data_IF_338626706096
#
_entry.id   IF_338626706096
#
_cell.length_a   1.000
_cell.length_b   1.000
_cell.length_c   1.000
_cell.angle_alpha   90.00
_cell.angle_beta   90.00
_cell.angle_gamma   90.00
#
_symmetry.space_group_name_H-M   'P 1'
#
loop_
_entity.id
_entity.type
_entity.pdbx_description
1 polymer ?
#
# COMPACT_ATOMS: atom_id res chain seq x y z
N UNK A 1 -10.92 13.86 5.68
CA UNK A 1 -9.75 13.73 4.72
C UNK A 1 -9.64 12.22 3.61
N UNK A 2 -9.63 11.74 2.93
CA UNK A 2 -9.58 10.41 2.31
C UNK A 2 -8.28 9.83 1.96
N UNK A 3 -7.79 8.64 2.01
CA UNK A 3 -6.67 8.28 1.84
C UNK A 3 -5.83 8.07 0.45
N UNK A 4 -5.01 8.83 0.71
CA UNK A 4 -3.81 8.80 -0.24
C UNK A 4 -4.07 7.64 -1.22
N UNK A 5 -4.54 7.84 -2.55
CA UNK A 5 -4.72 6.28 -3.52
C UNK A 5 -3.36 6.63 -4.29
N UNK A 6 -2.12 5.84 -4.13
CA UNK A 6 -0.92 6.12 -4.54
C UNK A 6 -1.14 5.34 -5.83
N UNK A 7 -0.61 5.51 -6.84
CA UNK A 7 -0.08 5.09 -8.41
C UNK A 7 0.30 3.94 -9.06
N UNK A 8 1.17 2.92 -7.60
CA UNK A 8 1.95 2.31 -7.88
C UNK A 8 2.57 1.64 -6.96
N UNK A 9 2.60 0.41 -6.37
CA UNK A 9 3.32 -0.19 -6.07
C UNK A 9 5.03 0.34 -5.66
N UNK A 10 5.08 0.56 -4.39
CA UNK A 10 6.44 0.98 -3.83
C UNK A 10 7.89 0.25 -4.15
N UNK A 11 7.27 -0.94 -4.18
CA UNK A 11 8.68 -2.55 -4.34
C UNK A 11 8.86 -2.45 -5.25
N UNK A 12 7.64 -2.96 -6.57
CA UNK A 12 7.92 -3.16 -7.97
C UNK A 12 7.90 -2.57 -9.12
N UNK A 13 6.87 -1.28 -8.48
CA UNK A 13 6.77 -0.04 -8.92
C UNK A 13 5.22 -0.36 -10.29
N UNK A 14 4.39 -1.49 -10.09
CA UNK A 14 3.89 -1.70 -10.68
C UNK A 14 2.54 -0.78 -10.87
N UNK A 15 1.61 -0.82 -11.80
CA UNK A 15 1.14 0.48 -11.88
C UNK A 15 -0.75 -0.01 -10.84
N UNK A 16 -0.62 0.96 -10.17
CA UNK A 16 -2.30 0.33 -9.06
C UNK A 16 -3.03 1.31 -8.96
N UNK A 17 -3.91 0.86 -10.30
CA UNK A 17 -4.93 2.58 -10.48
C UNK A 17 -5.84 2.46 -9.20
N UNK A 18 -6.79 3.51 -9.23
CA UNK A 18 -7.34 3.68 -7.51
C UNK A 18 -8.61 2.27 -7.57
N UNK A 19 -8.98 2.04 -8.74
CA UNK A 19 -9.69 0.14 -8.74
C UNK A 19 -9.11 -0.93 -8.84
N UNK A 20 -7.65 -0.86 -8.34
CA UNK A 20 -7.05 -1.98 -8.26
C UNK A 20 -7.18 -2.76 -7.26
N UNK A 21 -8.05 -3.93 -7.28
CA UNK A 21 -8.06 -4.78 -6.39
C UNK A 21 -6.96 -5.62 -5.48
N UNK A 22 -5.81 -5.61 -6.27
CA UNK A 22 -4.73 -6.13 -5.83
C UNK A 22 -3.56 -5.20 -4.98
N UNK A 23 -4.05 -3.85 -4.68
CA UNK A 23 -3.68 -2.78 -4.11
C UNK A 23 -3.79 -3.00 -2.33
N UNK A 24 -2.45 -3.21 -1.86
CA UNK A 24 -2.51 -3.57 -0.45
C UNK A 24 -1.92 -1.80 0.32
N UNK A 25 -2.09 -1.66 1.63
CA UNK A 25 -1.58 -0.48 2.00
C UNK A 25 -1.23 -1.09 3.80
N UNK A 26 -0.41 -0.38 4.63
CA UNK A 26 -0.10 -0.06 5.56
C UNK A 26 -1.18 1.05 6.34
N UNK A 27 -0.97 1.02 7.50
CA UNK A 27 -1.42 1.80 8.30
C UNK A 27 -1.25 3.04 7.61
N UNK A 28 0.08 3.36 7.52
CA UNK A 28 0.61 5.01 6.79
C UNK A 28 0.50 5.25 5.55
N UNK A 29 -0.31 4.31 4.76
CA UNK A 29 -0.70 4.46 3.43
C UNK A 29 0.14 3.99 2.41
N UNK A 30 1.13 3.42 2.88
CA UNK A 30 2.50 2.62 1.76
C UNK A 30 1.61 1.74 0.77
N UNK A 31 1.68 1.93 -0.33
CA UNK A 31 0.86 0.76 -1.20
C UNK A 31 1.93 -0.05 -1.53
N UNK A 32 1.50 -1.05 -2.03
CA UNK A 32 2.32 -2.48 -2.76
C UNK A 32 1.19 -3.50 -3.28
N UNK A 33 1.98 -3.88 -4.39
CA UNK A 33 0.58 -5.08 -5.07
C UNK A 33 0.29 -6.20 -4.10
N UNK A 34 -0.48 -7.35 -3.75
CA UNK A 34 -0.61 -7.84 -3.61
C UNK A 34 0.53 -9.36 -3.68
N UNK A 35 1.23 -9.43 -4.30
CA UNK A 35 2.31 -9.76 -4.89
C UNK A 35 3.37 -9.91 -3.76
N UNK A 36 4.21 -8.31 -3.99
CA UNK A 36 4.98 -8.06 -3.40
C UNK A 36 4.72 -8.22 -1.58
N UNK A 37 3.54 -7.54 -1.47
CA UNK A 37 3.25 -7.68 0.29
C UNK A 37 3.02 -9.04 0.72
N UNK A 38 2.88 -10.03 -0.15
CA UNK A 38 2.82 -11.72 0.54
C UNK A 38 4.19 -12.20 0.44
N UNK A 39 4.74 -12.11 -0.99
CA UNK A 39 5.59 -13.13 -1.31
C UNK A 39 7.03 -12.48 -1.13
N UNK A 40 7.12 -11.15 -1.38
CA UNK A 40 8.44 -10.42 -1.16
C UNK A 40 8.39 -9.66 0.44
N UNK A 41 7.62 -9.28 0.72
CA UNK A 41 7.51 -8.68 2.16
C UNK A 41 6.92 -8.92 3.55
N UNK A 42 6.51 -10.44 3.13
CA UNK A 42 6.02 -11.69 4.31
C UNK A 42 4.56 -10.12 5.24
N UNK A 43 4.12 -9.51 4.59
CA UNK A 43 2.79 -8.98 5.39
C UNK A 43 3.95 -8.17 6.32
N UNK A 44 4.73 -7.79 5.79
CA UNK A 44 5.80 -6.43 6.75
C UNK A 44 6.03 -5.04 5.68
N UNK A 45 5.49 -4.15 6.18
CA UNK A 45 5.86 -3.01 5.70
C UNK A 45 7.23 -2.50 5.80
N UNK A 46 8.17 -2.07 4.73
CA UNK A 46 9.09 -1.69 5.07
C UNK A 46 9.76 -0.65 5.16
N UNK A 47 8.54 0.27 5.48
CA UNK A 47 8.90 2.14 5.87
C UNK A 47 7.94 1.78 7.74
N UNK A 48 7.30 1.04 7.56
CA UNK A 48 6.82 1.48 9.41
C UNK A 48 6.91 0.16 9.78
N UNK A 49 6.96 -1.24 9.38
CA UNK A 49 6.71 -2.18 10.58
C UNK A 49 5.67 -3.02 10.42
N UNK A 50 4.41 -2.34 9.72
CA UNK A 50 2.70 -2.83 10.28
C UNK A 50 2.63 -3.74 8.76
N UNK A 51 1.42 -4.49 9.05
CA UNK A 51 0.76 -5.20 8.05
C UNK A 51 0.04 -4.62 7.17
N UNK A 52 -0.42 -5.16 6.31
CA UNK A 52 -0.95 -4.87 5.12
C UNK A 52 -2.36 -5.44 5.28
N UNK A 53 -3.28 -4.77 4.09
CA UNK A 53 -5.16 -4.91 4.36
C UNK A 53 -5.21 -4.47 2.66
N UNK A 54 -6.23 -5.19 2.15
CA UNK A 54 -6.62 -4.58 1.06
C UNK A 54 -6.88 -2.80 1.10
N UNK A 55 -6.11 -2.49 0.21
CA UNK A 55 -7.04 -0.93 -0.08
C UNK A 55 -8.31 -0.40 -0.58
N UNK A 56 -9.17 0.19 0.42
CA UNK A 56 -10.63 0.26 -0.38
C UNK A 56 -10.79 1.18 -1.45
N UNK A 57 -11.61 0.59 -2.32
CA UNK A 57 -11.84 1.52 -3.60
C UNK A 57 -12.68 2.34 -3.35
N UNK A 58 -12.70 3.85 -4.08
CA UNK A 58 -13.12 4.92 -3.93
C UNK A 58 -14.22 4.42 -4.48
N UNK A 59 -15.67 5.16 -4.39
CA UNK A 59 -16.58 4.61 -5.61
C UNK A 59 -16.47 5.87 -6.68
N UNK A 60 -16.92 5.39 -8.08
CA UNK A 60 -16.57 5.96 -9.17
C UNK A 60 -17.70 6.98 -9.53
N UNK A 61 -18.56 6.44 -8.84
CA UNK A 61 -19.71 7.32 -9.13
C UNK A 61 -19.99 8.17 -7.68
N UNK A 62 -20.66 9.29 -8.20
CA UNK A 62 -20.98 9.76 -7.18
C UNK A 62 -22.19 9.58 -6.52
N UNK A 63 -22.27 8.84 -5.51
CA UNK A 63 -23.30 8.42 -4.53
C UNK A 63 -23.56 9.65 -3.44
N UNK A 64 -23.02 10.26 -3.11
CA UNK A 64 -23.32 11.13 -2.23
C UNK A 64 -22.81 12.41 -2.51
N UNK A 65 -22.55 14.00 -2.04
CA UNK A 65 -22.17 15.02 -2.90
C UNK A 65 -20.64 14.77 -1.93
N UNK A 66 -19.49 15.28 -3.06
CA UNK A 66 -18.36 15.18 -2.82
C UNK A 66 -17.13 13.68 -3.23
N UNK A 67 -18.25 12.70 -2.88
CA UNK A 67 -17.35 11.43 -2.00
C UNK A 67 -17.48 10.38 -3.27
N UNK A 68 -16.51 10.62 -4.45
CA UNK A 68 -16.24 9.81 -5.46
C UNK A 68 -14.98 10.01 -5.92
N UNK A 69 -13.96 9.08 -7.08
CA UNK A 69 -12.84 9.13 -7.57
C UNK A 69 -12.91 10.75 -8.01
N UNK A 70 -13.60 11.30 -8.77
CA UNK A 70 -13.95 12.71 -9.42
C UNK A 70 -13.48 13.37 -9.40
N UNK A 71 -13.98 13.90 -7.86
CA UNK A 71 -13.90 14.67 -6.51
C UNK A 71 -13.24 15.01 -5.79
N UNK A 72 -12.59 13.60 -5.57
CA UNK A 72 -11.35 13.49 -4.78
C UNK A 72 -10.72 12.44 -5.30
N UNK A 73 -9.57 13.14 -5.99
CA UNK A 73 -8.60 12.52 -7.36
C UNK A 73 -8.03 11.77 -6.48
N UNK A 74 -7.49 10.60 -7.14
CA UNK A 74 -6.26 9.82 -6.91
C UNK A 74 -4.82 10.47 -6.82
N UNK A 75 -3.84 10.11 -6.30
CA UNK A 75 -2.44 10.79 -6.27
C UNK A 75 -1.85 10.25 -7.46
N UNK A 76 -1.16 11.17 -8.67
CA UNK A 76 -0.50 10.93 -9.80
C UNK A 76 1.50 10.74 -9.36
N UNK A 77 1.07 10.96 -7.74
CA UNK A 77 2.58 11.03 -7.54
C UNK A 77 3.34 9.70 -7.33
N UNK A 78 4.04 9.05 -8.23
CA UNK A 78 5.00 7.48 -8.00
C UNK A 78 5.78 7.63 -6.71
N UNK A 79 5.56 6.79 -5.60
CA UNK A 79 6.62 6.52 -4.35
C UNK A 79 6.91 5.38 -4.95
N UNK A 80 8.60 5.06 -4.24
CA UNK A 80 9.05 4.25 -4.70
C UNK A 80 10.17 4.32 -2.80
N UNK A 81 10.19 2.92 -2.43
CA UNK A 81 11.52 2.41 -1.65
C UNK A 81 12.90 3.30 -1.50
N UNK A 82 13.17 3.54 -0.32
CA UNK A 82 14.44 4.43 -0.10
C UNK A 82 15.41 3.56 0.34
N UNK A 83 15.13 2.23 0.68
CA UNK A 83 15.68 1.22 1.55
C UNK A 83 16.55 0.32 0.21
N UNK A 84 17.53 -0.26 0.93
CA UNK A 84 17.87 -1.58 -0.39
C UNK A 84 16.78 -2.73 -0.61
N UNK A 85 17.44 -3.54 -1.37
CA UNK A 85 16.63 -4.89 -1.12
C UNK A 85 17.06 -5.59 -0.05
N UNK A 86 18.18 -6.13 0.20
CA UNK A 86 19.00 -6.18 1.16
C UNK A 86 18.49 -6.03 2.60
N UNK A 87 18.22 -4.54 2.99
CA UNK A 87 17.94 -3.90 4.25
C UNK A 87 16.34 -4.48 4.44
N UNK A 88 15.56 -4.23 3.37
CA UNK A 88 13.89 -4.30 3.13
C UNK A 88 14.21 -6.27 3.84
N UNK A 89 14.98 -7.35 2.96
CA UNK A 89 14.97 -8.53 3.66
C UNK A 89 15.08 -8.69 4.76
N UNK A 90 16.29 -7.91 5.20
CA UNK A 90 16.60 -7.84 6.80
C UNK A 90 15.68 -7.73 7.84
N UNK A 91 15.08 -6.41 7.47
CA UNK A 91 13.58 -6.44 7.97
C UNK A 91 12.37 -6.90 8.37
N UNK A 92 12.26 -7.28 6.96
CA UNK A 92 10.97 -8.37 7.02
C UNK A 92 11.20 -9.51 7.59
N UNK A 93 12.65 -10.14 7.81
CA UNK A 93 13.05 -10.94 8.16
C UNK A 93 12.47 -11.03 10.04
N UNK A 94 13.24 -10.11 10.44
CA UNK A 94 12.76 -9.61 11.89
C UNK A 94 11.50 -9.57 12.73
N UNK A 95 10.70 -9.28 11.64
CA UNK A 95 9.28 -8.82 12.01
C UNK A 95 8.27 -9.82 11.63
N UNK A 96 8.14 -10.52 10.24
CA UNK A 96 7.95 -11.60 9.74
C UNK A 96 7.29 -12.40 10.57
N UNK A 97 7.46 -12.83 11.89
CA UNK A 97 7.33 -14.07 12.65
C UNK A 97 6.30 -13.15 13.94
N UNK A 98 6.25 -11.68 14.06
CA UNK A 98 5.48 -10.87 15.56
C UNK A 98 4.46 -10.46 14.62
N UNK A 99 3.25 -11.00 15.24
CA UNK A 99 2.12 -10.37 14.76
C UNK A 99 1.71 -8.95 14.58
N UNK A 100 1.44 -8.68 13.55
CA UNK A 100 1.34 -6.93 13.65
C UNK A 100 0.55 -6.12 14.47
N UNK A 101 -0.36 -6.38 15.63
CA UNK A 101 -0.55 -5.88 16.96
C UNK A 101 0.70 -5.98 17.72
N UNK A 102 1.76 -6.55 17.70
CA UNK A 102 2.79 -6.88 18.56
C UNK A 102 4.34 -6.11 17.94
N UNK A 103 4.31 -5.80 17.11
CA UNK A 103 5.28 -5.36 16.12
C UNK A 103 5.39 -3.69 16.82
#
# INVERSE_FOLDING_TARGET
>A
MALQLRPNCEYCDKDLPPNAAEARICSYECTFCADCADNELHNVCPNCGGGFERRPIRPAIERRPGVCVTKQLPSDKRVHLKYSVEDVAAHCARLRDIPPQER
#
